data_IF_293790376431
#
_entry.id   IF_293790376431
#
_cell.length_a   1.000
_cell.length_b   1.000
_cell.length_c   1.000
_cell.angle_alpha   90.00
_cell.angle_beta   90.00
_cell.angle_gamma   90.00
#
_symmetry.space_group_name_H-M   'P 1'
#
loop_
_entity.id
_entity.type
_entity.pdbx_description
1 polymer ?
#
# COMPACT_ATOMS: atom_id res chain seq x y z
N UNK A 1 10.19 27.50 25.17
CA UNK A 1 8.65 27.28 25.40
C UNK A 1 8.33 25.66 25.41
N UNK A 2 7.17 25.88 26.65
CA UNK A 2 7.02 24.51 27.13
C UNK A 2 5.34 24.12 26.42
N UNK A 3 6.22 22.72 25.47
CA UNK A 3 4.84 21.82 24.73
C UNK A 3 4.18 21.52 25.98
N UNK A 4 2.80 21.68 26.03
CA UNK A 4 1.43 20.98 26.29
C UNK A 4 0.63 20.40 25.48
N UNK A 5 0.07 19.40 25.62
CA UNK A 5 -0.49 18.66 26.51
C UNK A 5 -0.35 17.06 25.54
N UNK A 6 0.23 15.58 26.10
CA UNK A 6 0.22 14.68 25.58
C UNK A 6 -1.27 13.86 25.97
N UNK A 7 -1.51 13.27 24.82
CA UNK A 7 -2.28 12.25 24.89
C UNK A 7 -1.76 10.59 24.36
N UNK A 8 -1.21 9.71 25.90
CA UNK A 8 -0.60 8.76 25.94
C UNK A 8 -1.12 8.29 25.29
N UNK A 9 -0.82 7.50 24.28
CA UNK A 9 -1.63 6.33 23.91
C UNK A 9 -1.24 5.13 23.91
N UNK A 10 -1.47 4.09 24.68
CA UNK A 10 -0.95 3.20 25.13
C UNK A 10 -0.15 2.40 23.87
N UNK A 11 0.90 1.49 23.79
CA UNK A 11 1.85 0.24 22.82
C UNK A 11 1.13 0.69 21.73
N UNK A 12 2.01 0.20 20.85
CA UNK A 12 1.50 0.33 19.38
C UNK A 12 0.86 -1.08 19.20
N UNK A 13 -0.92 -0.54 18.58
CA UNK A 13 -2.13 -1.81 18.55
C UNK A 13 -1.06 -2.72 17.62
N UNK A 14 -0.95 -3.94 17.94
CA UNK A 14 -0.64 -4.86 17.05
C UNK A 14 -1.81 -5.66 16.23
N UNK A 15 -1.65 -6.44 14.61
CA UNK A 15 -2.71 -6.76 13.93
C UNK A 15 -2.06 -7.79 13.44
N UNK A 16 -2.62 -9.35 13.32
CA UNK A 16 -2.03 -10.08 12.25
C UNK A 16 -3.04 -9.54 10.64
N UNK A 17 -2.76 -10.10 9.79
CA UNK A 17 -3.18 -10.20 8.40
C UNK A 17 -4.93 -10.39 8.25
N UNK A 18 -5.28 -11.59 9.06
CA UNK A 18 -6.73 -11.87 9.07
C UNK A 18 -7.66 -10.44 9.37
N UNK A 19 -6.94 -9.92 10.63
CA UNK A 19 -7.48 -9.14 10.81
C UNK A 19 -7.82 -7.43 10.17
N UNK A 20 -6.29 -7.35 8.96
CA UNK A 20 -6.52 -6.25 8.57
C UNK A 20 -7.08 -6.62 7.58
N UNK A 21 -7.43 -7.82 6.61
CA UNK A 21 -8.71 -7.85 6.05
C UNK A 21 -9.73 -7.99 6.31
N UNK A 22 -9.88 -8.62 7.31
CA UNK A 22 -11.76 -8.54 7.91
C UNK A 22 -11.70 -7.12 8.45
N UNK A 23 -10.88 -5.48 9.10
CA UNK A 23 -11.07 -4.21 9.42
C UNK A 23 -11.20 -3.27 7.77
N UNK A 24 -11.00 -4.08 6.95
CA UNK A 24 -10.39 -3.74 6.02
C UNK A 24 -9.60 -2.41 5.77
N UNK A 25 -8.40 -2.37 6.80
CA UNK A 25 -7.77 -1.69 7.10
C UNK A 25 -6.42 -1.33 5.62
N UNK A 26 -6.20 -0.01 5.54
CA UNK A 26 -5.45 0.92 4.63
C UNK A 26 -4.13 0.47 4.59
N UNK A 27 -3.60 -0.30 3.69
CA UNK A 27 -1.88 -0.72 3.65
C UNK A 27 -1.83 -1.79 2.39
N UNK A 28 -0.37 -1.96 2.78
CA UNK A 28 0.73 -1.89 3.91
C UNK A 28 1.29 -0.34 3.55
N UNK A 29 2.00 0.28 4.72
CA UNK A 29 2.05 1.85 4.50
C UNK A 29 3.64 1.93 5.52
N UNK A 30 4.47 2.70 5.25
CA UNK A 30 5.56 2.47 5.61
C UNK A 30 5.83 4.32 6.26
N UNK A 31 6.82 4.13 8.02
CA UNK A 31 6.90 5.67 7.96
C UNK A 31 8.45 5.61 8.27
N UNK A 32 8.95 7.02 7.73
CA UNK A 32 10.11 6.94 7.27
C UNK A 32 10.50 7.65 8.45
N UNK A 33 11.63 7.20 9.06
CA UNK A 33 12.31 7.57 10.33
C UNK A 33 13.78 7.45 10.59
N UNK A 34 14.69 7.70 11.85
CA UNK A 34 15.74 7.01 12.37
C UNK A 34 15.39 5.62 12.77
N UNK A 35 16.38 4.30 13.25
CA UNK A 35 16.12 3.23 13.73
C UNK A 35 15.96 4.00 15.25
N UNK A 36 16.71 4.74 16.04
CA UNK A 36 16.31 5.04 17.49
C UNK A 36 14.89 5.66 17.38
N UNK A 37 14.61 6.34 16.32
CA UNK A 37 12.96 7.16 16.71
C UNK A 37 11.92 5.97 15.85
N UNK A 38 12.38 5.06 15.41
CA UNK A 38 11.70 3.95 15.28
C UNK A 38 11.43 3.23 16.66
N UNK A 39 12.43 2.75 17.30
CA UNK A 39 12.55 2.07 18.60
C UNK A 39 11.37 2.98 19.69
N UNK A 40 11.63 4.49 20.00
CA UNK A 40 11.19 4.90 20.11
C UNK A 40 9.18 4.76 19.82
N UNK A 41 9.07 4.79 18.81
CA UNK A 41 7.40 4.48 18.37
C UNK A 41 7.33 3.27 18.79
N UNK A 42 7.75 2.51 18.15
CA UNK A 42 7.48 0.87 18.78
C UNK A 42 7.29 0.87 20.66
N UNK A 43 8.12 1.63 21.61
CA UNK A 43 7.73 1.34 22.91
C UNK A 43 6.88 2.48 23.17
N UNK A 44 6.77 3.73 22.71
CA UNK A 44 5.86 4.71 23.16
C UNK A 44 4.77 5.00 22.34
N UNK A 45 4.38 4.63 20.98
CA UNK A 45 3.33 4.77 20.19
C UNK A 45 4.14 5.95 19.41
N UNK A 46 2.86 6.05 18.00
CA UNK A 46 3.30 7.51 17.43
C UNK A 46 2.54 8.78 18.42
N UNK A 47 3.45 9.74 18.07
CA UNK A 47 3.06 11.59 18.41
C UNK A 47 2.98 12.23 17.77
N UNK A 48 1.91 13.17 17.53
CA UNK A 48 1.61 14.17 16.62
C UNK A 48 2.63 15.56 17.29
N UNK A 49 3.60 15.80 16.68
CA UNK A 49 4.24 17.12 16.97
C UNK A 49 3.57 18.56 16.52
N UNK A 50 3.50 19.42 17.23
CA UNK A 50 2.94 21.09 16.67
C UNK A 50 4.38 21.80 16.69
N UNK A 51 4.62 23.09 16.00
CA UNK A 51 5.62 23.51 16.27
C UNK A 51 6.58 24.28 14.87
N UNK A 52 7.22 25.01 15.26
CA UNK A 52 8.25 25.62 14.31
C UNK A 52 9.04 24.61 13.16
N UNK A 53 8.87 24.83 12.07
CA UNK A 53 9.56 23.99 11.09
C UNK A 53 10.92 23.83 11.47
N UNK A 54 11.73 22.87 10.59
CA UNK A 54 13.17 22.83 11.31
C UNK A 54 13.43 22.67 12.48
N UNK A 55 12.58 22.58 13.38
CA UNK A 55 13.27 22.10 15.27
C UNK A 55 12.82 20.68 15.68
N UNK A 56 13.40 20.23 16.42
CA UNK A 56 12.95 19.10 17.11
C UNK A 56 12.43 17.93 15.98
N UNK A 57 10.97 17.63 16.69
CA UNK A 57 10.67 16.34 15.68
C UNK A 57 9.93 16.89 14.27
N UNK A 58 9.69 18.33 13.94
CA UNK A 58 9.21 19.51 12.86
C UNK A 58 10.43 19.55 12.31
N UNK A 59 11.28 18.81 12.22
CA UNK A 59 12.61 19.58 11.45
C UNK A 59 12.40 18.97 9.70
N UNK A 60 11.29 18.57 8.93
CA UNK A 60 11.16 18.42 7.60
C UNK A 60 9.79 19.62 7.37
N UNK A 61 9.20 19.93 7.82
CA UNK A 61 8.71 21.36 7.60
C UNK A 61 9.50 22.43 6.79
N UNK A 62 8.18 23.00 5.88
CA UNK A 62 9.04 24.16 4.77
C UNK A 62 9.34 25.25 5.79
N UNK A 63 10.31 25.58 4.66
CA UNK A 63 10.91 26.52 5.45
C UNK A 63 10.26 27.88 5.68
N UNK A 64 10.00 29.11 6.17
CA UNK A 64 8.75 30.29 5.84
C UNK A 64 9.70 30.91 4.82
N UNK A 65 9.45 31.03 3.58
CA UNK A 65 9.15 31.71 2.31
C UNK A 65 7.81 31.52 1.78
N UNK A 66 7.22 32.91 0.65
CA UNK A 66 6.37 32.36 -0.47
C UNK A 66 6.49 31.60 -0.92
N UNK A 67 5.16 30.82 -1.63
CA UNK A 67 4.75 29.59 -1.72
C UNK A 67 3.70 29.52 -2.88
N UNK A 68 2.64 30.74 -2.95
CA UNK A 68 2.02 30.90 -4.29
C UNK A 68 1.11 32.37 -3.58
N UNK A 69 0.52 33.32 -4.32
CA UNK A 69 -0.39 34.45 -3.85
C UNK A 69 0.24 35.12 -2.81
N UNK A 70 1.45 35.46 -2.73
CA UNK A 70 1.91 35.83 -1.63
C UNK A 70 1.97 35.44 -0.07
N UNK A 71 1.72 34.02 -0.30
CA UNK A 71 1.43 33.04 1.24
C UNK A 71 2.84 32.74 1.11
N UNK A 72 2.99 31.86 2.52
CA UNK A 72 3.62 30.68 2.78
C UNK A 72 3.60 30.03 2.54
N UNK A 73 3.77 28.63 2.72
CA UNK A 73 3.01 26.87 2.68
C UNK A 73 2.63 26.81 4.44
N UNK A 74 2.02 26.04 4.70
CA UNK A 74 1.93 25.49 5.85
C UNK A 74 3.45 24.81 6.53
N UNK A 75 3.52 24.80 7.88
CA UNK A 75 4.60 24.21 8.29
C UNK A 75 4.84 23.13 7.93
N UNK A 76 3.45 22.08 7.62
CA UNK A 76 4.13 20.88 7.18
C UNK A 76 2.53 21.15 6.12
N UNK A 77 2.87 20.05 4.75
CA UNK A 77 2.32 19.91 3.45
C UNK A 77 0.70 19.81 4.03
N UNK A 78 0.36 18.93 4.77
CA UNK A 78 -0.83 18.16 4.81
C UNK A 78 -1.64 18.23 6.09
N UNK A 79 -0.82 18.94 7.07
CA UNK A 79 -0.89 19.78 8.22
C UNK A 79 -0.48 18.71 9.56
N UNK A 80 -0.43 18.82 11.00
CA UNK A 80 0.41 18.26 11.84
C UNK A 80 -0.38 16.91 12.51
N UNK A 81 0.25 15.77 11.53
CA UNK A 81 0.40 14.37 11.97
C UNK A 81 0.97 13.56 11.81
N UNK A 82 1.16 12.31 10.93
CA UNK A 82 2.00 11.01 11.45
C UNK A 82 1.87 10.93 9.97
N UNK A 83 2.64 11.18 9.56
CA UNK A 83 3.35 11.04 7.89
C UNK A 83 4.32 9.52 7.35
N UNK A 84 2.82 8.84 6.66
CA UNK A 84 3.59 7.44 6.08
C UNK A 84 3.56 7.43 4.41
N UNK A 85 4.32 6.48 3.89
CA UNK A 85 3.98 6.37 2.08
C UNK A 85 4.04 4.66 2.05
N UNK A 86 3.31 4.79 0.75
CA UNK A 86 2.59 3.37 0.21
C UNK A 86 4.46 2.98 -0.47
N UNK A 87 4.93 3.76 -0.40
CA UNK A 87 6.51 3.75 -1.37
C UNK A 87 7.67 3.50 -0.48
N UNK A 88 8.28 2.30 -0.92
CA UNK A 88 9.28 1.47 -0.23
C UNK A 88 11.03 2.38 -0.64
N UNK A 89 10.12 2.98 -1.98
CA UNK A 89 11.83 3.76 -2.23
C UNK A 89 11.90 4.85 -1.54
N UNK A 90 11.00 5.71 -1.38
CA UNK A 90 10.97 7.05 -0.83
C UNK A 90 11.40 7.03 1.16
N UNK A 91 10.36 5.46 1.55
CA UNK A 91 11.41 4.92 3.38
C UNK A 91 12.71 5.08 3.42
N UNK A 92 12.79 4.17 2.12
CA UNK A 92 14.38 4.01 2.15
C UNK A 92 15.51 5.59 2.06
N UNK A 93 14.93 6.82 1.46
CA UNK A 93 15.73 7.99 1.73
C UNK A 93 15.62 8.36 3.23
N UNK A 94 14.55 8.44 3.92
CA UNK A 94 14.63 8.26 5.07
C UNK A 94 15.64 7.74 6.35
N UNK A 95 15.60 6.49 5.75
CA UNK A 95 16.23 5.16 7.12
C UNK A 95 17.61 5.11 6.50
N UNK A 96 17.66 5.25 5.03
CA UNK A 96 18.79 4.39 4.46
C UNK A 96 18.69 3.30 3.99
N UNK A 97 19.33 2.01 4.80
CA UNK A 97 19.76 1.16 4.09
C UNK A 97 17.78 0.03 3.67
N UNK A 98 17.17 0.34 4.38
CA UNK A 98 15.96 0.27 4.94
C UNK A 98 15.93 -1.26 5.60
N UNK A 99 17.16 -2.08 6.33
CA UNK A 99 17.26 -2.89 7.47
C UNK A 99 15.87 -2.68 8.40
N UNK A 100 14.77 -3.23 8.81
CA UNK A 100 14.12 -3.13 10.29
C UNK A 100 12.81 -2.65 9.73
N UNK A 101 12.56 -2.27 8.46
CA UNK A 101 11.45 -1.55 7.80
C UNK A 101 9.97 -2.05 8.46
N UNK A 102 9.10 -1.74 8.70
CA UNK A 102 8.13 -1.88 9.87
C UNK A 102 6.84 -2.25 8.83
N UNK A 103 6.18 -3.05 8.56
CA UNK A 103 4.44 -2.29 7.86
C UNK A 103 3.88 -2.25 9.01
N UNK A 104 3.03 -1.17 8.61
CA UNK A 104 1.51 0.01 9.02
C UNK A 104 0.42 -0.22 8.20
N UNK A 105 -0.84 -0.10 8.88
CA UNK A 105 -1.69 -0.41 8.20
C UNK A 105 -3.14 0.87 9.25
N UNK A 106 -3.45 1.36 8.32
CA UNK A 106 -4.33 2.13 9.06
C UNK A 106 -5.90 2.28 8.83
N UNK A 107 -6.64 2.25 10.05
CA UNK A 107 -8.18 2.83 9.68
C UNK A 107 -8.61 4.28 10.20
N UNK A 108 -8.65 3.94 8.12
CA UNK A 108 -8.95 5.55 8.16
C UNK A 108 -9.87 5.15 7.06
N UNK A 109 -11.06 5.03 7.23
CA UNK A 109 -12.73 4.93 6.20
C UNK A 109 -12.87 6.21 5.23
N UNK A 110 -12.69 7.72 6.09
CA UNK A 110 -12.81 8.67 5.70
C UNK A 110 -11.42 9.17 5.35
N UNK A 111 -10.92 8.77 4.06
CA UNK A 111 -9.76 9.08 3.43
C UNK A 111 -10.33 9.80 2.04
N UNK A 112 -8.97 11.32 2.31
CA UNK A 112 -9.37 12.22 1.28
C UNK A 112 -8.33 11.48 0.28
N UNK A 113 -8.22 11.36 -0.83
CA UNK A 113 -7.14 11.43 -2.01
C UNK A 113 -6.91 12.67 -2.95
N UNK A 114 -5.78 13.17 -3.02
CA UNK A 114 -5.36 14.41 -3.75
C UNK A 114 -4.50 14.42 -4.66
N UNK A 115 -4.72 15.21 -5.28
CA UNK A 115 -3.08 15.14 -6.57
C UNK A 115 -3.16 16.63 -6.76
N UNK A 116 -2.13 17.32 -6.68
CA UNK A 116 -2.02 18.74 -7.25
C UNK A 116 -0.53 18.59 -7.98
N UNK A 117 -0.84 19.52 -9.53
CA UNK A 117 0.09 19.59 -10.13
C UNK A 117 0.69 21.22 -10.28
N UNK A 118 0.48 21.92 -9.16
CA UNK A 118 0.56 23.25 -9.08
C UNK A 118 0.55 24.11 -7.53
N UNK A 119 1.76 24.71 -7.47
CA UNK A 119 1.64 25.58 -6.15
C UNK A 119 0.16 26.11 -5.94
N UNK A 120 -0.21 27.04 -6.77
CA UNK A 120 -1.19 27.82 -6.88
C UNK A 120 -2.65 26.95 -6.16
N UNK A 121 -3.01 25.70 -7.31
CA UNK A 121 -3.59 24.76 -6.71
C UNK A 121 -3.70 23.89 -5.02
N UNK A 122 -2.72 23.80 -4.74
CA UNK A 122 -2.60 23.66 -3.35
C UNK A 122 -2.10 24.59 -2.40
N UNK A 123 -2.08 25.82 -2.55
CA UNK A 123 -2.60 27.27 -1.61
C UNK A 123 -4.02 27.14 -1.70
N UNK A 124 -5.20 27.44 -3.08
CA UNK A 124 -6.20 26.84 -2.17
C UNK A 124 -6.54 26.00 -2.13
N UNK A 125 -6.54 24.81 -1.93
CA UNK A 125 -6.58 23.57 -1.17
C UNK A 125 -6.70 23.54 0.47
N UNK A 126 -5.36 24.52 0.60
CA UNK A 126 -5.00 24.87 2.26
C UNK A 126 -5.84 25.58 2.47
N UNK A 127 -6.20 26.90 1.65
CA UNK A 127 -7.05 28.09 2.28
C UNK A 127 -8.51 27.31 2.19
N UNK A 128 -9.05 26.65 1.49
CA UNK A 128 -10.51 26.03 1.73
C UNK A 128 -10.66 25.38 2.73
N UNK A 129 -9.64 24.67 3.31
CA UNK A 129 -8.99 23.82 4.62
C UNK A 129 -8.67 24.29 5.36
N UNK A 130 -8.96 25.88 5.76
CA UNK A 130 -8.85 26.53 6.84
C UNK A 130 -8.04 27.63 7.21
N UNK A 131 -6.54 26.92 6.51
CA UNK A 131 -5.02 27.73 6.46
C UNK A 131 -5.41 29.03 6.52
N UNK A 132 -4.93 29.88 7.38
CA UNK A 132 -5.65 31.75 7.15
C UNK A 132 -4.21 32.69 7.68
N UNK A 133 -3.09 32.12 6.77
CA UNK A 133 -2.12 32.62 6.81
C UNK A 133 -1.91 33.92 6.00
N UNK A 134 -2.02 35.19 6.38
CA UNK A 134 -1.44 36.32 6.09
C UNK A 134 -1.27 36.56 4.26
N UNK A 135 -0.90 37.23 3.65
CA UNK A 135 0.35 37.84 2.82
C UNK A 135 1.57 37.91 3.35
N UNK A 136 3.14 37.58 3.26
CA UNK A 136 3.95 37.99 3.66
C UNK A 136 4.39 39.44 3.99
N UNK A 137 3.73 40.12 2.75
CA UNK A 137 3.91 42.18 2.39
C UNK A 137 2.70 42.26 3.63
N UNK A 138 2.26 41.95 4.42
CA UNK A 138 0.97 41.91 5.12
C UNK A 138 1.41 42.01 6.35
N UNK A 139 2.82 41.33 6.61
CA UNK A 139 3.26 40.78 7.70
C UNK A 139 4.98 41.61 7.98
N UNK A 140 4.81 42.83 7.28
CA UNK A 140 6.71 43.23 7.11
C UNK A 140 6.84 43.76 8.64
N UNK A 141 5.79 44.10 9.42
CA UNK A 141 5.79 45.19 10.50
C UNK A 141 6.20 44.46 11.76
N UNK A 142 5.82 42.78 11.62
CA UNK A 142 6.25 41.66 12.73
C UNK A 142 7.49 41.57 12.67
N UNK A 143 7.67 41.30 13.85
CA UNK A 143 8.98 40.38 14.32
C UNK A 143 8.79 38.75 13.52
N UNK A 144 9.89 38.53 12.93
CA UNK A 144 10.22 36.68 12.50
C UNK A 144 9.78 35.49 13.36
N UNK A 145 9.95 35.75 14.83
CA UNK A 145 9.36 34.67 15.75
C UNK A 145 7.44 35.20 15.48
N UNK A 146 7.22 36.23 15.64
CA UNK A 146 5.60 36.84 15.89
C UNK A 146 5.31 36.06 14.63
N UNK A 147 5.71 36.42 13.31
CA UNK A 147 5.35 35.62 11.63
C UNK A 147 5.36 33.77 11.76
N UNK A 148 6.29 33.47 12.22
CA UNK A 148 6.08 31.99 12.54
C UNK A 148 5.41 31.42 13.48
N UNK A 149 5.01 32.38 14.80
CA UNK A 149 3.89 32.27 15.54
C UNK A 149 2.35 32.06 14.47
N UNK A 150 1.85 32.93 14.25
CA UNK A 150 0.97 32.92 13.28
C UNK A 150 0.67 31.77 12.23
N UNK A 151 2.08 31.52 11.62
CA UNK A 151 1.79 30.30 10.93
C UNK A 151 1.98 29.12 10.76
N UNK A 152 2.11 28.84 12.90
CA UNK A 152 1.58 27.82 13.22
C UNK A 152 0.14 27.73 13.64
N UNK A 153 0.20 28.49 14.10
CA UNK A 153 -1.63 28.57 14.31
C UNK A 153 -2.20 28.57 12.92
N UNK A 154 -2.27 28.86 12.34
CA UNK A 154 -2.74 28.68 10.84
C UNK A 154 -2.33 27.29 10.37
N UNK A 155 -1.92 26.14 10.86
CA UNK A 155 -1.67 25.30 10.28
C UNK A 155 -2.09 24.27 11.15
N UNK A 156 -2.43 24.62 12.67
CA UNK A 156 -3.23 23.79 13.33
C UNK A 156 -5.06 24.34 13.57
N UNK A 157 -5.15 25.77 12.29
CA UNK A 157 -6.49 25.71 12.06
C UNK A 157 -6.58 24.70 11.32
N UNK A 158 -6.02 24.93 9.83
CA UNK A 158 -5.85 23.87 8.87
C UNK A 158 -6.01 23.01 8.78
N UNK A 159 -5.10 21.96 10.49
CA UNK A 159 -5.22 20.66 10.68
C UNK A 159 -6.56 20.16 11.72
N UNK A 160 -7.28 20.99 12.23
CA UNK A 160 -8.40 20.88 12.82
C UNK A 160 -9.35 21.07 11.88
N UNK A 161 -9.47 21.55 10.61
CA UNK A 161 -10.50 21.35 9.79
C UNK A 161 -10.54 20.48 8.89
N UNK A 162 -9.14 19.42 9.06
CA UNK A 162 -9.17 18.57 7.84
C UNK A 162 -9.97 17.35 8.88
N UNK A 163 -9.41 17.53 10.24
CA UNK A 163 -9.40 16.12 10.83
C UNK A 163 -10.94 16.19 10.98
N UNK A 164 -11.78 17.16 11.34
CA UNK A 164 -13.31 16.77 11.98
C UNK A 164 -13.89 16.21 10.27
N UNK A 165 -13.68 16.29 8.89
CA UNK A 165 -14.17 15.59 7.71
C UNK A 165 -13.11 14.63 7.28
N UNK A 166 -11.94 14.50 7.88
CA UNK A 166 -11.20 13.04 6.90
C UNK A 166 -10.17 12.66 8.61
N UNK A 167 -9.81 11.40 8.15
CA UNK A 167 -9.23 10.27 9.12
C UNK A 167 -7.89 10.37 8.54
N UNK A 168 -7.84 10.49 7.10
CA UNK A 168 -6.15 11.05 6.63
C UNK A 168 -6.12 11.50 4.90
N UNK A 169 -5.52 12.25 4.91
CA UNK A 169 -5.05 12.48 3.40
C UNK A 169 -4.03 12.26 2.72
N UNK A 170 -4.44 11.57 1.47
CA UNK A 170 -3.60 10.61 0.69
C UNK A 170 -3.01 11.40 -0.43
N UNK A 171 -1.96 11.81 -0.66
CA UNK A 171 -1.27 13.01 -1.61
C UNK A 171 -0.89 11.96 -2.54
N UNK A 172 -1.15 12.54 -3.90
CA UNK A 172 -0.81 11.30 -4.97
C UNK A 172 -0.02 12.36 -6.50
N UNK A 173 1.07 12.65 -5.78
CA UNK A 173 1.57 13.78 -6.93
C UNK A 173 2.85 13.39 -7.54
N UNK A 174 3.21 14.46 -8.12
CA UNK A 174 4.52 14.32 -8.80
C UNK A 174 5.01 15.74 -8.54
N UNK A 175 6.32 15.13 -7.24
CA UNK A 175 7.19 16.70 -7.06
C UNK A 175 7.87 17.16 -7.70
N UNK A 176 8.13 18.41 -7.93
CA UNK A 176 8.97 18.67 -9.11
C UNK A 176 10.48 18.97 -8.24
N UNK A 177 10.93 19.48 -7.34
CA UNK A 177 11.98 18.80 -7.02
C UNK A 177 12.59 19.05 -5.80
N UNK A 178 11.94 17.61 -4.86
CA UNK A 178 12.47 16.79 -3.93
C UNK A 178 11.86 16.73 -2.66
N UNK A 179 12.57 15.76 -1.78
CA UNK A 179 12.04 15.17 -0.35
C UNK A 179 10.50 15.38 -0.58
N UNK A 180 9.79 14.13 -0.42
CA UNK A 180 8.44 13.85 -0.30
C UNK A 180 7.59 13.75 -1.76
N UNK A 181 8.02 13.38 -2.67
CA UNK A 181 7.22 12.90 -3.64
C UNK A 181 6.41 11.79 -4.06
N UNK A 182 5.33 12.68 -3.95
CA UNK A 182 4.13 12.26 -4.49
C UNK A 182 3.24 11.04 -4.23
N UNK A 183 3.77 10.28 -3.13
CA UNK A 183 3.16 9.25 -2.20
C UNK A 183 3.25 9.40 -1.13
N UNK A 184 2.12 10.41 -0.29
CA UNK A 184 2.03 10.47 1.05
C UNK A 184 1.08 10.25 1.75
N UNK A 185 0.93 9.69 3.05
CA UNK A 185 -0.43 9.50 3.88
C UNK A 185 -0.38 10.65 4.92
N UNK A 186 -1.13 11.12 5.47
CA UNK A 186 -1.28 12.00 7.09
C UNK A 186 -2.40 11.67 7.56
N UNK A 187 -1.78 10.99 9.01
CA UNK A 187 -2.73 10.11 9.97
C UNK A 187 -3.18 11.14 11.15
N UNK A 188 -4.21 11.59 11.18
CA UNK A 188 -4.66 12.77 12.73
C UNK A 188 -4.26 11.80 13.71
N UNK A 189 -5.20 10.67 14.00
CA UNK A 189 -5.11 10.24 14.92
C UNK A 189 -4.25 8.75 15.18
N UNK A 190 -3.09 8.53 16.01
CA UNK A 190 -2.71 7.66 16.47
C UNK A 190 -3.17 6.52 16.58
N UNK A 191 -4.01 6.74 17.29
CA UNK A 191 -4.80 5.07 17.76
C UNK A 191 -5.41 4.54 16.54
N UNK A 192 -5.95 4.93 15.05
CA UNK A 192 -5.70 4.59 14.11
C UNK A 192 -4.65 3.73 13.49
N UNK A 193 -3.55 3.28 13.87
CA UNK A 193 -2.03 2.99 13.41
C UNK A 193 -1.91 1.97 13.97
N UNK A 194 -2.12 0.58 12.93
CA UNK A 194 -1.66 -0.54 13.88
C UNK A 194 -0.34 -1.02 13.05
N UNK A 195 0.04 -1.74 13.38
CA UNK A 195 1.65 -2.56 13.70
C UNK A 195 1.12 -3.99 12.45
N UNK A 196 1.69 -4.09 11.84
CA UNK A 196 1.63 -6.09 11.62
C UNK A 196 2.56 -6.53 12.05
N UNK A 197 1.51 -7.51 12.97
CA UNK A 197 2.96 -8.69 13.79
C UNK A 197 2.29 -9.97 13.02
N UNK A 198 3.03 -10.46 12.36
CA UNK A 198 2.93 -11.83 11.84
C UNK A 198 2.66 -13.28 12.79
N UNK A 199 3.64 -12.94 14.07
CA UNK A 199 3.02 -14.03 14.81
C UNK A 199 1.53 -14.32 15.88
N UNK A 200 0.94 -13.13 14.91
CA UNK A 200 -0.28 -12.97 15.26
C UNK A 200 -1.21 -14.12 14.12
N UNK A 201 -0.72 -14.14 13.25
CA UNK A 201 -1.37 -15.08 12.49
C UNK A 201 -1.47 -16.67 12.71
N UNK A 202 -2.63 -17.40 12.21
CA UNK A 202 -2.55 -18.46 12.16
C UNK A 202 -1.48 -19.00 11.50
N UNK A 203 -0.87 -20.45 11.96
CA UNK A 203 0.32 -21.07 11.26
C UNK A 203 0.13 -21.64 10.14
N UNK A 204 -1.20 -22.37 9.87
CA UNK A 204 -1.71 -23.05 8.63
C UNK A 204 -2.12 -21.50 7.48
N UNK A 205 -2.46 -20.40 7.67
CA UNK A 205 -3.22 -19.19 7.07
C UNK A 205 -2.22 -18.38 6.45
N UNK A 206 -2.39 -18.58 4.64
CA UNK A 206 -1.28 -18.31 3.52
C UNK A 206 -1.11 -16.84 3.05
N UNK A 207 -0.54 -16.12 3.28
CA UNK A 207 -0.07 -14.67 3.18
C UNK A 207 0.86 -14.47 1.44
N UNK A 208 0.55 -13.05 1.69
CA UNK A 208 1.36 -12.96 0.55
C UNK A 208 3.02 -12.51 1.00
N UNK A 209 3.56 -13.42 -0.15
CA UNK A 209 5.21 -13.44 0.35
C UNK A 209 5.74 -14.35 0.99
N UNK A 210 4.54 -15.36 1.18
CA UNK A 210 4.95 -16.82 1.20
C UNK A 210 5.23 -17.69 0.46
N UNK A 211 6.23 -18.93 1.25
CA UNK A 211 6.23 -19.69 -0.26
C UNK A 211 5.34 -21.03 0.38
N UNK A 212 4.63 -21.40 -0.66
CA UNK A 212 3.59 -22.93 -0.03
C UNK A 212 3.94 -23.62 -1.07
N UNK A 213 3.82 -24.56 -0.58
CA UNK A 213 4.09 -26.01 -1.30
C UNK A 213 2.60 -26.13 -1.97
N UNK A 214 2.88 -26.52 -3.19
CA UNK A 214 1.57 -27.37 -4.22
C UNK A 214 1.27 -28.46 -3.38
N UNK A 215 -0.10 -29.06 -3.07
CA UNK A 215 -0.46 -30.35 -3.06
C UNK A 215 -0.32 -31.18 -3.91
N UNK A 216 0.15 -32.46 -4.19
CA UNK A 216 0.46 -33.78 -5.02
C UNK A 216 1.39 -33.10 -6.28
N UNK A 217 2.29 -31.53 -5.81
CA UNK A 217 3.18 -31.42 -6.78
C UNK A 217 4.48 -31.01 -6.23
N UNK A 218 5.54 -31.69 -6.72
CA UNK A 218 6.63 -31.57 -6.12
C UNK A 218 7.44 -30.18 -6.17
N UNK A 219 6.50 -28.85 -5.80
CA UNK A 219 7.26 -27.76 -5.72
C UNK A 219 6.35 -26.58 -4.73
N UNK A 220 6.85 -25.33 -5.14
CA UNK A 220 6.63 -24.47 -4.29
C UNK A 220 6.26 -23.02 -5.15
N UNK A 221 5.27 -22.28 -4.75
CA UNK A 221 4.92 -20.98 -5.30
C UNK A 221 5.20 -19.56 -4.50
N UNK A 222 5.38 -18.66 -4.90
CA UNK A 222 5.39 -17.84 -3.70
C UNK A 222 4.20 -16.69 -4.16
N UNK A 223 3.04 -16.78 -2.66
CA UNK A 223 2.47 -15.88 -3.30
C UNK A 223 2.33 -14.64 -3.29
N UNK A 224 2.13 -14.10 -4.20
CA UNK A 224 2.05 -12.85 -4.24
C UNK A 224 0.81 -11.63 -4.10
N UNK A 225 -0.27 -12.19 -3.73
CA UNK A 225 -1.82 -11.75 -3.44
C UNK A 225 -2.60 -12.41 -3.39
N UNK A 226 -3.70 -12.33 -2.63
CA UNK A 226 -5.10 -12.94 -2.62
C UNK A 226 -6.00 -11.79 -2.53
N UNK A 227 -7.09 -12.31 -3.32
CA UNK A 227 -7.92 -11.26 -3.73
C UNK A 227 -9.22 -11.68 -3.44
N UNK A 228 -10.66 -11.42 -3.57
CA UNK A 228 -11.60 -11.51 -3.97
C UNK A 228 -12.22 -11.81 -5.35
N UNK A 229 -12.35 -13.05 -5.88
CA UNK A 229 -13.18 -13.26 -7.21
C UNK A 229 -14.03 -12.70 -7.77
N UNK A 230 -13.34 -11.54 -8.81
CA UNK A 230 -14.23 -10.50 -9.39
C UNK A 230 -14.35 -11.26 -10.82
N UNK A 231 -13.98 -12.19 -11.15
CA UNK A 231 -13.54 -12.52 -13.15
C UNK A 231 -14.25 -14.20 -12.64
N UNK A 232 -15.02 -14.93 -13.06
CA UNK A 232 -14.78 -15.82 -13.58
C UNK A 232 -13.93 -16.67 -14.79
N UNK A 233 -13.26 -17.42 -15.11
CA UNK A 233 -12.33 -17.90 -15.51
C UNK A 233 -11.10 -18.04 -15.37
N UNK A 234 -10.78 -19.14 -14.54
CA UNK A 234 -9.45 -19.79 -14.11
C UNK A 234 -10.01 -21.46 -14.25
N UNK A 235 -8.95 -21.22 -15.25
CA UNK A 235 -8.93 -23.66 -15.90
C UNK A 235 -8.95 -23.79 -15.08
N UNK A 236 -8.09 -23.70 -13.61
CA UNK A 236 -7.55 -24.38 -12.40
C UNK A 236 -8.64 -24.65 -11.67
N UNK A 237 -9.75 -23.49 -10.90
CA UNK A 237 -10.68 -23.56 -10.33
C UNK A 237 -11.76 -24.34 -11.47
N UNK A 238 -11.50 -24.86 -12.74
CA UNK A 238 -12.42 -25.53 -13.30
C UNK A 238 -12.47 -26.84 -13.13
N UNK A 239 -10.76 -27.13 -13.28
CA UNK A 239 -10.26 -28.76 -13.07
C UNK A 239 -10.33 -29.27 -12.03
N UNK A 240 -10.54 -28.06 -10.66
CA UNK A 240 -10.61 -27.99 -9.11
C UNK A 240 -11.82 -28.88 -8.61
N UNK A 241 -13.02 -28.25 -9.83
CA UNK A 241 -14.23 -28.10 -8.96
C UNK A 241 -14.33 -27.51 -7.87
N UNK A 242 -14.13 -26.39 -8.49
CA UNK A 242 -14.16 -25.44 -6.48
C UNK A 242 -14.78 -23.66 -7.20
N UNK A 243 -15.67 -23.44 -6.24
CA UNK A 243 -16.15 -22.48 -6.54
C UNK A 243 -15.64 -21.74 -4.87
N UNK A 244 -14.25 -21.66 -5.07
CA UNK A 244 -13.21 -20.39 -4.43
C UNK A 244 -13.96 -19.21 -3.92
N UNK A 245 -14.38 -18.29 -2.77
CA UNK A 245 -14.66 -17.12 -2.97
C UNK A 245 -13.30 -15.95 -3.29
N UNK A 246 -12.57 -16.50 -2.69
CA UNK A 246 -10.65 -16.03 -3.39
C UNK A 246 -9.80 -16.99 -4.16
N UNK A 247 -8.93 -16.20 -4.47
CA UNK A 247 -8.31 -15.91 -5.76
C UNK A 247 -6.70 -15.59 -5.14
N UNK A 248 -5.29 -16.90 -5.14
CA UNK A 248 -4.14 -16.48 -4.64
C UNK A 248 -3.70 -16.26 -6.15
N UNK A 249 -3.23 -15.20 -6.52
CA UNK A 249 -2.09 -14.74 -7.82
C UNK A 249 -0.62 -15.52 -6.77
N UNK A 250 0.09 -16.00 -7.56
CA UNK A 250 1.63 -17.09 -7.28
C UNK A 250 1.89 -16.62 -8.71
N UNK A 251 3.72 -16.52 -8.17
CA UNK A 251 5.09 -16.28 -8.70
C UNK A 251 5.41 -18.01 -8.26
N UNK A 252 5.97 -18.38 -9.65
CA UNK A 252 5.69 -20.08 -9.99
C UNK A 252 7.66 -19.90 -11.03
N UNK A 253 8.36 -20.75 -10.45
CA UNK A 253 9.31 -20.89 -10.94
C UNK A 253 9.12 -22.13 -12.39
N UNK A 254 9.92 -22.29 -13.41
CA UNK A 254 9.99 -22.60 -15.07
C UNK A 254 9.51 -24.50 -14.28
N UNK A 255 10.02 -24.60 -13.41
CA UNK A 255 10.53 -26.25 -13.30
C UNK A 255 8.91 -26.49 -12.69
N UNK A 256 8.23 -25.81 -11.67
CA UNK A 256 6.99 -26.00 -10.95
C UNK A 256 6.13 -25.68 -12.06
N UNK A 257 6.22 -25.01 -12.90
CA UNK A 257 5.54 -24.55 -14.08
C UNK A 257 4.73 -25.33 -14.97
N UNK A 258 6.26 -26.40 -15.21
CA UNK A 258 6.16 -27.60 -16.52
C UNK A 258 5.81 -28.35 -15.35
N UNK A 259 6.08 -28.67 -14.27
CA UNK A 259 5.38 -30.24 -13.54
C UNK A 259 3.78 -29.69 -13.39
N UNK A 260 2.92 -28.80 -13.21
CA UNK A 260 2.06 -28.12 -13.29
C UNK A 260 1.20 -28.71 -14.98
N UNK A 261 1.70 -28.14 -15.88
CA UNK A 261 1.59 -28.18 -17.18
C UNK A 261 0.97 -29.72 -17.49
N UNK A 262 2.79 -30.48 -17.07
CA UNK A 262 2.66 -32.30 -17.12
C UNK A 262 1.27 -32.81 -16.21
N UNK A 263 1.35 -32.12 -15.33
CA UNK A 263 -0.07 -32.75 -14.67
C UNK A 263 -1.45 -32.58 -14.68
N UNK A 264 -1.76 -31.35 -15.21
CA UNK A 264 -3.11 -30.66 -15.68
C UNK A 264 -3.49 -30.84 -16.77
N UNK A 265 -2.98 -30.84 -17.73
CA UNK A 265 -2.76 -30.76 -19.25
C UNK A 265 -4.19 -31.43 -20.02
N UNK A 266 -4.02 -32.37 -19.76
CA UNK A 266 -5.30 -33.35 -20.34
C UNK A 266 -6.37 -33.17 -19.90
N UNK A 267 -6.55 -32.49 -18.36
CA UNK A 267 -7.88 -31.86 -18.02
C UNK A 267 -8.17 -30.43 -18.20
N UNK A 268 -7.58 -29.81 -18.15
CA UNK A 268 -7.75 -28.47 -19.36
C UNK A 268 -7.95 -28.83 -20.41
N UNK A 269 -7.07 -29.21 -21.42
CA UNK A 269 -7.68 -30.20 -22.66
C UNK A 269 -8.92 -30.01 -22.95
N UNK A 270 -9.55 -31.42 -21.93
CA UNK A 270 -10.77 -31.75 -21.91
C UNK A 270 -12.00 -30.25 -21.78
N UNK A 271 -11.63 -29.43 -20.48
CA UNK A 271 -12.22 -28.60 -20.13
C UNK A 271 -12.47 -27.56 -21.77
N UNK A 272 -11.41 -27.00 -22.13
CA UNK A 272 -10.97 -26.28 -23.10
C UNK A 272 -12.26 -26.50 -24.04
N UNK A 273 -12.29 -27.82 -24.67
CA UNK A 273 -12.86 -28.52 -25.74
C UNK A 273 -14.95 -27.95 -25.46
N UNK A 274 -14.46 -28.46 -24.33
CA UNK A 274 -16.53 -28.40 -23.69
C UNK A 274 -16.73 -27.36 -22.84
N UNK A 275 -16.04 -25.66 -23.48
CA UNK A 275 -16.64 -24.58 -22.95
C UNK A 275 -16.72 -23.94 -23.41
N UNK A 276 -18.23 -23.12 -23.38
CA UNK A 276 -18.88 -22.20 -24.37
C UNK A 276 -18.24 -20.66 -24.36
N UNK A 277 -17.46 -20.47 -23.30
CA UNK A 277 -17.06 -19.55 -22.96
C UNK A 277 -15.50 -19.08 -24.00
N UNK A 278 -14.75 -20.25 -24.01
CA UNK A 278 -13.76 -20.71 -24.86
C UNK A 278 -13.93 -20.79 -26.10
N UNK A 279 -14.78 -21.33 -26.60
CA UNK A 279 -15.42 -21.50 -27.79
C UNK A 279 -15.04 -20.65 -28.60
N UNK A 280 -15.27 -19.21 -28.63
CA UNK A 280 -15.13 -17.85 -29.31
C UNK A 280 -13.55 -18.00 -29.90
N UNK A 281 -13.08 -17.92 -29.04
CA UNK A 281 -11.19 -17.88 -28.49
C UNK A 281 -10.60 -18.72 -29.44
N UNK A 282 -11.63 -20.08 -29.49
CA UNK A 282 -10.99 -21.27 -30.80
C UNK A 282 -11.14 -21.20 -32.16
N UNK A 283 -12.61 -20.55 -32.07
CA UNK A 283 -13.27 -20.44 -33.28
C UNK A 283 -12.14 -19.46 -33.84
N UNK A 284 -12.16 -18.26 -33.19
CA UNK A 284 -10.95 -17.40 -33.84
C UNK A 284 -9.34 -17.57 -34.26
N UNK A 285 -8.76 -18.22 -33.54
CA UNK A 285 -7.81 -18.92 -33.97
C UNK A 285 -7.72 -19.63 -35.02
N UNK A 286 -8.88 -20.68 -35.01
CA UNK A 286 -9.08 -21.43 -36.14
C UNK A 286 -9.38 -20.94 -37.59
N UNK A 287 -9.94 -19.72 -37.56
CA UNK A 287 -10.13 -19.38 -38.63
C UNK A 287 -9.50 -18.09 -38.80
N UNK A 288 -8.88 -16.91 -37.76
CA UNK A 288 -8.17 -15.90 -38.66
C UNK A 288 -6.42 -16.36 -38.62
N UNK A 289 -6.28 -17.48 -38.09
CA UNK A 289 -4.68 -17.50 -37.85
C UNK A 289 -4.76 -19.33 -38.79
N UNK A 290 -5.93 -19.82 -39.39
CA UNK A 290 -5.26 -20.97 -40.05
C UNK A 290 -4.81 -22.37 -39.86
N UNK A 291 -5.31 -22.25 -38.23
CA UNK A 291 -4.84 -23.43 -37.03
C UNK A 291 -5.75 -24.53 -37.09
N UNK A 292 -5.11 -25.78 -36.57
CA UNK A 292 -5.99 -27.02 -36.59
C UNK A 292 -7.06 -26.78 -35.17
N UNK A 293 -7.77 -27.04 -34.73
CA UNK A 293 -8.35 -27.47 -33.46
C UNK A 293 -7.59 -27.54 -32.16
N UNK A 294 -6.71 -28.39 -32.37
CA UNK A 294 -5.56 -29.05 -31.78
C UNK A 294 -4.68 -28.09 -31.94
N UNK A 295 -4.29 -27.45 -32.65
CA UNK A 295 -3.08 -26.41 -32.21
C UNK A 295 -3.64 -25.14 -32.03
N UNK A 296 -5.41 -24.50 -31.66
CA UNK A 296 -5.53 -23.76 -31.30
C UNK A 296 -5.77 -24.04 -29.55
N UNK A 297 -5.97 -25.36 -29.31
CA UNK A 297 -6.39 -25.75 -28.05
C UNK A 297 -4.73 -25.23 -27.40
N UNK A 298 -3.92 -25.97 -28.03
CA UNK A 298 -1.96 -25.83 -27.31
C UNK A 298 -2.08 -24.55 -27.33
N UNK A 299 -2.17 -23.83 -28.35
CA UNK A 299 -2.28 -22.10 -28.51
C UNK A 299 -2.65 -21.29 -26.92
N UNK A 300 -4.02 -21.84 -27.05
CA UNK A 300 -4.83 -21.06 -25.73
C UNK A 300 -4.26 -21.59 -24.01
N UNK A 301 -3.89 -22.70 -24.18
CA UNK A 301 -2.94 -23.13 -22.74
C UNK A 301 -1.42 -23.17 -22.70
N UNK A 302 -0.84 -22.30 -23.87
CA UNK A 302 0.32 -22.17 -23.91
C UNK A 302 -0.08 -20.42 -23.31
N UNK A 303 -0.95 -19.88 -24.13
CA UNK A 303 -1.09 -18.13 -23.76
C UNK A 303 -1.92 -18.43 -22.29
N UNK A 304 -2.65 -19.19 -21.42
CA UNK A 304 -3.09 -19.64 -20.35
C UNK A 304 -1.59 -20.30 -19.51
N UNK A 305 -0.58 -20.88 -19.52
CA UNK A 305 0.55 -20.98 -18.94
C UNK A 305 1.45 -20.29 -19.49
N UNK A 306 2.02 -19.30 -20.30
CA UNK A 306 2.80 -18.52 -20.63
C UNK A 306 2.96 -17.43 -20.14
N UNK A 307 2.43 -16.59 -18.95
CA UNK A 307 2.67 -15.52 -18.44
C UNK A 307 2.95 -15.74 -17.14
N UNK A 308 4.57 -16.10 -17.29
CA UNK A 308 5.56 -16.03 -15.69
C UNK A 308 5.03 -14.57 -14.90
N UNK A 309 3.96 -14.37 -14.63
CA UNK A 309 4.17 -12.91 -13.68
C UNK A 309 2.41 -13.12 -12.66
N UNK A 310 1.19 -14.40 -13.02
CA UNK A 310 0.29 -14.11 -11.95
C UNK A 310 -0.73 -15.71 -12.52
N UNK A 311 -0.12 -16.60 -11.68
CA UNK A 311 -1.08 -17.46 -11.96
C UNK A 311 -2.49 -17.78 -10.89
N UNK A 312 -3.46 -17.30 -11.27
CA UNK A 312 -4.56 -17.60 -10.50
C UNK A 312 -4.60 -19.00 -9.67
N UNK A 313 -4.56 -19.46 -8.17
CA UNK A 313 -4.46 -20.46 -7.53
C UNK A 313 -5.77 -20.70 -6.75
N UNK A 314 -6.40 -21.60 -7.00
CA UNK A 314 -7.20 -21.73 -5.58
C UNK A 314 -6.50 -22.48 -3.94
N UNK A 315 -7.17 -22.31 -2.99
CA UNK A 315 -6.61 -22.05 -1.65
C UNK A 315 -6.01 -23.66 -1.35
N UNK A 316 -6.94 -24.96 -2.36
CA UNK A 316 -6.96 -26.23 -1.95
C UNK A 316 -5.77 -26.57 -2.70
N UNK A 317 -5.18 -26.16 -3.56
CA UNK A 317 -3.54 -26.50 -4.36
C UNK A 317 -2.58 -25.85 -3.13
N UNK A 318 -2.69 -25.38 -2.20
CA UNK A 318 -1.75 -25.18 -1.18
C UNK A 318 -1.66 -25.69 -0.11
N UNK A 319 -0.78 -26.53 -0.15
CA UNK A 319 -0.51 -27.25 1.09
C UNK A 319 -0.01 -26.83 2.31
N UNK A 320 0.71 -26.10 2.50
CA UNK A 320 1.47 -25.76 3.86
C UNK A 320 2.45 -24.76 3.48
N UNK A 321 2.38 -23.98 4.19
CA UNK A 321 3.78 -22.87 4.28
C UNK A 321 5.14 -23.71 4.55
N UNK A 322 5.93 -23.30 3.33
CA UNK A 322 7.28 -23.80 3.42
C UNK A 322 8.08 -22.99 4.37
N UNK A 323 9.00 -23.45 5.33
CA UNK A 323 9.75 -22.42 6.40
C UNK A 323 10.78 -21.64 5.24
N UNK A 324 11.22 -20.68 5.67
CA UNK A 324 12.57 -20.11 5.19
C UNK A 324 13.88 -21.31 5.27
N UNK A 325 14.63 -21.58 4.10
CA UNK A 325 15.55 -22.47 4.24
C UNK A 325 15.03 -23.78 4.26
N UNK A 326 14.45 -24.44 3.96
CA UNK A 326 13.58 -25.56 3.89
C UNK A 326 13.78 -25.82 2.26
N UNK A 327 14.34 -27.07 2.10
CA UNK A 327 14.49 -27.94 0.86
C UNK A 327 12.63 -28.61 0.47
N UNK A 328 12.18 -28.77 -0.41
CA UNK A 328 11.30 -28.99 -0.75
C UNK A 328 11.50 -30.37 -1.52
N UNK A 329 10.87 -31.36 -0.96
CA UNK A 329 11.38 -32.68 -1.37
C UNK A 329 10.56 -33.76 -2.36
#
# INVERSE_FOLDING_TARGET
MNFKNWQILSELTQVGYQEVQNKKLFGPVYHGTTEESMSNIMTGGFKVFSGQARTGDVRHGYILQEYADGKPAPVHHLGYGIYFTQSKSIFKQYQGSGKGMKEFYLDVPRIETINFASPNTMMKWWVKNGYDMPKLKELSNYAPSQVEEIRIKATQNMTNKIKQNYDAILFKGKGLYSLLDGNQICVYDPSRIYLLNQELNDENEIFPGDKVKLKNIKGAVIVQDKRPKKYRFDIMDKILNQNSNYIYTVKIDSKTLQLLKDTYQEQARSIIENDPEVAEFLTNRMQNLNMSKEEAIQSYLDYYFSKSIALNFPERLLEKKVKKGSRIS
#
